data_IF_723249955055
#
_entry.id   IF_723249955055
#
_cell.length_a   1.000
_cell.length_b   1.000
_cell.length_c   1.000
_cell.angle_alpha   90.00
_cell.angle_beta   90.00
_cell.angle_gamma   90.00
#
_symmetry.space_group_name_H-M   'P 1'
#
loop_
_entity.id
_entity.type
_entity.pdbx_description
1 polymer ?
#
# COMPACT_ATOMS: atom_id res chain seq x y z
N UNK A 1 -10.88 -14.43 9.48
CA UNK A 1 -10.77 -13.04 10.56
C UNK A 1 -9.61 -12.68 10.72
N UNK A 2 -8.63 -14.13 11.64
CA UNK A 2 -7.46 -13.68 12.47
C UNK A 2 -6.79 -13.10 11.84
N UNK A 3 -6.13 -14.03 10.70
CA UNK A 3 -5.09 -14.06 9.84
C UNK A 3 -4.85 -12.83 8.75
N UNK A 4 -5.89 -12.02 8.88
CA UNK A 4 -5.67 -10.95 7.83
C UNK A 4 -5.74 -9.56 8.41
N UNK A 5 -5.99 -9.71 9.90
CA UNK A 5 -5.90 -8.34 10.73
C UNK A 5 -4.60 -8.29 11.28
N UNK A 6 -3.65 -9.37 11.18
CA UNK A 6 -2.77 -9.29 11.88
C UNK A 6 -1.33 -8.04 11.12
N UNK A 7 -2.00 -7.57 9.74
CA UNK A 7 -1.46 -7.35 8.82
C UNK A 7 -2.07 -5.11 9.50
N UNK A 8 -2.76 -5.29 10.06
CA UNK A 8 -3.36 -3.73 10.16
C UNK A 8 -3.02 -3.58 11.63
N UNK A 9 -2.49 -4.28 12.75
CA UNK A 9 -2.17 -4.05 14.41
C UNK A 9 -0.87 -3.78 14.19
N UNK A 10 0.16 -4.21 12.76
CA UNK A 10 1.67 -4.07 12.73
C UNK A 10 2.06 -2.76 12.92
N UNK A 11 2.33 -1.85 13.55
CA UNK A 11 2.33 -0.46 13.79
C UNK A 11 3.72 -0.42 12.85
N UNK A 12 3.86 0.84 11.92
CA UNK A 12 5.49 1.71 11.03
C UNK A 12 6.27 1.02 11.65
N UNK A 13 6.43 1.70 12.96
CA UNK A 13 7.98 1.58 13.51
C UNK A 13 8.20 -0.03 14.10
N UNK A 14 7.48 -0.63 14.02
CA UNK A 14 7.73 -2.60 13.99
C UNK A 14 8.28 -2.77 12.67
N UNK A 15 7.32 -2.95 11.46
CA UNK A 15 7.60 -2.81 10.24
C UNK A 15 9.55 -2.54 9.67
N UNK A 16 9.81 -1.50 9.73
CA UNK A 16 11.18 -0.64 9.64
C UNK A 16 12.01 -1.79 9.84
N UNK A 17 12.04 -1.58 11.64
CA UNK A 17 13.63 -2.43 12.02
C UNK A 17 13.32 -4.00 11.56
N UNK A 18 12.08 -4.40 11.67
CA UNK A 18 11.51 -5.60 11.35
C UNK A 18 12.60 -5.86 9.80
N UNK A 19 12.18 -5.42 8.89
CA UNK A 19 12.70 -5.08 7.26
C UNK A 19 13.88 -4.64 7.33
N UNK A 20 14.82 -4.03 8.44
CA UNK A 20 16.23 -3.90 8.43
C UNK A 20 16.81 -4.95 9.29
N UNK A 21 16.39 -5.85 9.94
CA UNK A 21 16.73 -7.26 10.84
C UNK A 21 17.05 -8.37 9.57
N UNK A 22 15.59 -8.72 8.70
CA UNK A 22 15.66 -9.06 7.75
C UNK A 22 16.62 -9.10 6.50
N UNK A 23 16.91 -8.19 6.36
CA UNK A 23 17.42 -7.54 5.28
C UNK A 23 18.99 -7.16 5.30
N UNK A 24 19.01 -6.39 6.22
CA UNK A 24 20.24 -5.89 6.40
C UNK A 24 21.62 -6.98 7.52
N UNK A 25 20.44 -7.51 8.54
CA UNK A 25 21.45 -8.26 9.52
C UNK A 25 20.89 -10.29 9.24
N UNK A 26 19.97 -10.36 8.66
CA UNK A 26 19.94 -11.85 8.56
C UNK A 26 20.76 -12.45 7.37
N UNK A 27 20.06 -11.91 6.06
CA UNK A 27 20.29 -11.46 4.93
C UNK A 27 21.40 -11.12 4.02
N UNK A 28 22.22 -10.06 5.03
CA UNK A 28 23.29 -9.39 4.39
C UNK A 28 23.37 -8.62 3.18
N UNK A 29 22.16 -8.53 2.40
CA UNK A 29 22.38 -8.48 0.84
C UNK A 29 21.95 -6.75 0.55
N UNK A 30 21.53 -6.00 1.80
CA UNK A 30 22.01 -4.65 1.58
C UNK A 30 22.26 -3.82 2.79
N UNK A 31 23.33 -2.81 2.86
CA UNK A 31 23.81 -2.41 4.35
C UNK A 31 22.70 -1.89 5.02
N UNK A 32 22.51 -1.82 5.98
CA UNK A 32 21.67 -1.35 7.43
C UNK A 32 21.83 0.13 7.25
N UNK A 33 23.02 0.33 6.37
CA UNK A 33 23.09 2.38 7.24
C UNK A 33 24.70 2.35 6.57
N UNK A 34 24.76 3.90 6.04
CA UNK A 34 25.74 4.24 5.53
C UNK A 34 25.66 5.43 4.17
N UNK A 35 26.51 6.05 3.84
CA UNK A 35 26.24 7.00 2.80
C UNK A 35 26.79 6.95 0.94
N UNK A 36 28.05 6.23 1.91
CA UNK A 36 29.12 5.44 0.69
C UNK A 36 28.85 5.86 -0.59
N UNK A 37 29.26 7.08 -0.44
CA UNK A 37 29.05 8.04 -2.07
C UNK A 37 27.98 8.18 -2.99
N UNK A 38 27.08 7.20 -1.97
CA UNK A 38 25.76 7.57 -3.02
C UNK A 38 25.23 6.32 -3.59
N UNK A 39 26.08 5.46 -3.41
CA UNK A 39 25.58 4.25 -3.83
C UNK A 39 24.07 3.76 -4.07
N UNK A 40 23.70 2.90 -4.68
CA UNK A 40 22.18 2.40 -4.79
C UNK A 40 22.09 1.90 -3.90
N UNK A 41 22.56 0.72 -3.37
CA UNK A 41 22.69 -0.15 -2.33
C UNK A 41 22.31 0.15 -1.56
N UNK A 42 22.80 1.59 -0.38
CA UNK A 42 22.57 2.11 0.83
C UNK A 42 20.95 2.96 0.73
N UNK A 43 20.84 3.26 -0.60
CA UNK A 43 19.28 4.25 -0.92
C UNK A 43 18.33 2.97 -0.87
N UNK A 44 18.41 1.90 -1.13
CA UNK A 44 17.09 0.54 -1.29
C UNK A 44 16.52 0.61 -0.20
N UNK A 45 17.55 0.31 0.76
CA UNK A 45 16.95 -0.42 2.25
C UNK A 45 16.07 1.00 2.84
N UNK A 46 16.67 2.52 2.74
CA UNK A 46 15.22 3.47 2.99
C UNK A 46 14.30 3.80 2.48
N UNK A 47 14.79 3.98 1.65
CA UNK A 47 13.60 4.06 0.69
C UNK A 47 12.07 2.96 0.61
N UNK A 48 12.49 2.25 0.89
CA UNK A 48 11.75 0.27 0.82
C UNK A 48 11.15 0.68 1.74
N UNK A 49 11.79 1.06 3.29
CA UNK A 49 10.97 1.00 4.49
C UNK A 49 10.39 2.20 4.51
N UNK A 50 10.40 3.55 3.94
CA UNK A 50 9.47 4.61 3.93
C UNK A 50 8.38 4.30 2.97
N UNK A 51 8.48 3.73 1.81
CA UNK A 51 7.70 3.15 1.23
C UNK A 51 6.49 2.30 1.01
N UNK A 52 7.24 1.38 1.56
CA UNK A 52 6.34 0.23 2.67
C UNK A 52 5.13 0.63 3.73
N UNK A 53 5.51 1.72 4.14
CA UNK A 53 4.19 2.41 5.10
C UNK A 53 3.45 3.19 4.61
N UNK A 54 3.73 3.64 3.20
CA UNK A 54 2.81 4.88 2.37
C UNK A 54 2.24 3.42 1.41
N UNK A 55 2.59 1.99 0.88
CA UNK A 55 1.95 1.30 0.45
C UNK A 55 1.03 0.37 0.95
N UNK A 56 1.49 0.26 2.19
CA UNK A 56 0.67 -0.83 3.37
C UNK A 56 -1.14 -0.15 3.88
N UNK A 57 -0.69 1.65 3.74
CA UNK A 57 -2.09 2.33 4.01
C UNK A 57 -2.46 2.60 3.00
N UNK A 58 -2.22 2.69 1.71
CA UNK A 58 -2.95 2.44 0.38
C UNK A 58 -3.39 1.10 -0.06
N UNK A 59 -2.67 0.42 0.29
CA UNK A 59 -3.30 -1.17 -0.06
C UNK A 59 -4.33 -1.61 1.15
N UNK A 60 -4.34 -1.55 2.03
CA UNK A 60 -5.91 -1.10 3.26
C UNK A 60 -6.76 -0.61 2.22
N UNK A 61 -6.73 0.83 2.54
CA UNK A 61 -7.85 1.67 2.09
C UNK A 61 -8.57 0.53 0.57
N UNK A 62 -7.17 0.52 -0.83
CA UNK A 62 -7.72 -0.50 -1.85
C UNK A 62 -8.54 -1.81 -1.54
N UNK A 63 -7.91 -2.25 -0.36
CA UNK A 63 -8.62 -3.61 -0.01
C UNK A 63 -9.89 -3.51 0.43
N UNK A 64 -10.36 -2.43 1.31
CA UNK A 64 -11.77 -1.70 1.71
C UNK A 64 -12.47 -1.82 0.75
N UNK A 65 -12.29 -0.91 -0.52
CA UNK A 65 -12.73 -1.12 -1.53
C UNK A 65 -13.60 -1.94 -2.39
N UNK A 66 -12.13 -2.86 -2.88
CA UNK A 66 -12.15 -4.03 -3.49
C UNK A 66 -13.31 -4.76 -2.86
N UNK A 67 -13.44 -4.88 -1.61
CA UNK A 67 -14.64 -6.05 -0.92
C UNK A 67 -15.82 -5.35 -0.87
N UNK A 68 -16.13 -4.42 -1.40
CA UNK A 68 -17.04 -3.48 -1.37
C UNK A 68 -17.62 -3.42 -2.77
N UNK A 69 -17.08 -3.15 -3.81
CA UNK A 69 -16.85 -3.22 -5.02
C UNK A 69 -17.76 -4.69 -5.19
N UNK A 70 -16.62 -5.92 -5.13
CA UNK A 70 -17.31 -6.96 -5.43
C UNK A 70 -17.96 -7.59 -4.56
N UNK A 71 -19.00 -6.65 -3.77
CA UNK A 71 -20.09 -7.59 -3.33
C UNK A 71 -21.07 -6.78 -4.20
N UNK A 72 -21.10 -5.86 -4.92
CA UNK A 72 -22.10 -4.89 -5.92
C UNK A 72 -22.99 -5.52 -6.60
N UNK A 73 -23.99 -5.16 -7.06
CA UNK A 73 -24.77 -5.66 -7.49
C UNK A 73 -24.24 -5.77 -9.26
N UNK A 74 -23.53 -5.15 -9.90
CA UNK A 74 -23.09 -4.78 -11.14
C UNK A 74 -21.91 -6.30 -11.32
N UNK A 75 -21.23 -6.36 -10.15
CA UNK A 75 -20.33 -7.49 -10.33
C UNK A 75 -20.81 -9.27 -10.13
N UNK A 76 -22.12 -9.22 -9.42
CA UNK A 76 -22.85 -10.43 -9.46
C UNK A 76 -23.70 -10.05 -10.88
N UNK A 77 -24.01 -9.58 -11.54
CA UNK A 77 -24.60 -9.23 -12.76
C UNK A 77 -23.45 -9.99 -14.14
N UNK A 78 -22.13 -9.44 -13.78
CA UNK A 78 -21.25 -10.08 -14.70
C UNK A 78 -20.64 -11.44 -14.34
N UNK A 79 -20.96 -11.33 -12.87
CA UNK A 79 -20.52 -12.88 -12.70
C UNK A 79 -21.79 -14.22 -13.56
N UNK A 80 -22.72 -13.87 -12.89
CA UNK A 80 -23.77 -14.02 -14.16
C UNK A 80 -23.90 -14.45 -15.77
N UNK A 81 -23.21 -13.36 -16.23
CA UNK A 81 -22.98 -13.28 -17.90
C UNK A 81 -21.89 -13.96 -17.87
N UNK A 82 -21.22 -14.89 -17.21
CA UNK A 82 -20.47 -16.00 -17.51
C UNK A 82 -18.73 -15.47 -17.46
N UNK A 83 -18.55 -13.68 -17.39
CA UNK A 83 -17.38 -13.26 -17.10
C UNK A 83 -16.24 -14.05 -16.43
N UNK A 84 -15.00 -14.04 -17.06
CA UNK A 84 -13.53 -14.46 -16.43
C UNK A 84 -13.29 -13.58 -15.02
N UNK A 85 -12.99 -14.23 -14.13
CA UNK A 85 -12.69 -13.18 -12.89
C UNK A 85 -11.93 -12.54 -13.21
N UNK A 86 -10.70 -12.72 -14.07
CA UNK A 86 -9.70 -11.45 -14.39
C UNK A 86 -10.16 -10.22 -14.54
N UNK A 87 -11.16 -10.62 -15.88
CA UNK A 87 -11.54 -9.30 -16.61
C UNK A 87 -12.14 -8.63 -16.06
N UNK A 88 -13.38 -9.05 -14.86
CA UNK A 88 -14.35 -8.62 -13.83
C UNK A 88 -13.40 -7.68 -12.90
N UNK A 89 -12.19 -8.62 -12.07
CA UNK A 89 -11.04 -7.37 -11.13
C UNK A 89 -10.95 -6.57 -12.16
N UNK A 90 -9.96 -6.48 -13.54
CA UNK A 90 -9.29 -5.74 -13.99
C UNK A 90 -9.66 -4.23 -14.59
N UNK A 91 -10.94 -4.75 -14.97
CA UNK A 91 -12.16 -3.73 -16.03
C UNK A 91 -13.35 -3.43 -15.22
N UNK A 92 -13.91 -3.87 -14.09
CA UNK A 92 -15.50 -3.66 -13.86
C UNK A 92 -14.71 -3.29 -12.24
N UNK A 93 -14.11 -3.82 -11.64
CA UNK A 93 -14.04 -3.77 -10.22
C UNK A 93 -12.91 -2.61 -9.83
N UNK A 94 -11.66 -2.67 -10.79
CA UNK A 94 -10.56 -2.07 -10.01
C UNK A 94 -11.37 -0.48 -10.30
N UNK A 95 -11.96 -0.32 -11.23
CA UNK A 95 -11.78 1.47 -11.48
C UNK A 95 -12.66 1.93 -9.76
N UNK A 96 -13.56 1.12 -9.96
CA UNK A 96 -14.41 2.30 -8.85
C UNK A 96 -13.75 1.77 -7.36
N UNK A 97 -12.94 0.94 -7.29
CA UNK A 97 -12.15 0.72 -6.11
C UNK A 97 -11.06 1.80 -5.53
N UNK A 98 -10.59 2.45 -6.79
CA UNK A 98 -9.66 3.23 -6.90
C UNK A 98 -9.81 4.68 -6.26
N UNK A 99 -11.09 4.96 -6.03
CA UNK A 99 -12.16 6.36 -5.96
C UNK A 99 -11.86 6.56 -4.41
N UNK A 100 -11.24 5.79 -3.43
CA UNK A 100 -11.50 6.41 -2.06
C UNK A 100 -9.81 6.53 -1.64
N UNK A 101 -8.82 5.70 -2.85
CA UNK A 101 -7.41 6.15 -2.85
C UNK A 101 -7.04 7.26 -3.21
N UNK A 102 -8.25 7.49 -4.61
CA UNK A 102 -7.67 8.87 -4.85
C UNK A 102 -8.58 10.58 -4.09
N UNK A 103 -9.31 10.27 -3.13
CA UNK A 103 -9.66 10.61 -2.35
C UNK A 103 -8.98 11.12 -1.22
N UNK A 104 -7.77 10.05 -0.94
CA UNK A 104 -7.59 9.98 0.09
C UNK A 104 -6.01 10.64 -0.29
N UNK A 105 -5.86 10.49 -1.21
CA UNK A 105 -3.95 11.09 -2.39
C UNK A 105 -4.61 13.14 -2.05
N UNK A 106 -5.86 13.31 -2.73
CA UNK A 106 -6.31 14.72 -2.58
C UNK A 106 -6.02 15.54 -0.99
N UNK A 107 -7.15 14.39 -0.40
CA UNK A 107 -6.69 15.25 1.20
C UNK A 107 -4.85 14.95 1.84
N UNK A 108 -4.40 14.26 1.55
CA UNK A 108 -3.35 14.28 2.31
C UNK A 108 -2.49 15.80 1.34
N UNK A 109 -2.70 15.73 0.20
CA UNK A 109 -1.85 16.68 -1.01
C UNK A 109 -2.31 17.97 -0.06
N UNK A 110 -3.38 18.34 -0.03
CA UNK A 110 -3.99 19.43 0.15
C UNK A 110 -4.10 19.63 2.20
N UNK A 111 -3.45 18.27 2.88
CA UNK A 111 -2.93 18.25 4.11
C UNK A 111 -1.69 19.27 4.35
N UNK A 112 -1.00 18.98 3.36
CA UNK A 112 1.11 18.96 3.37
C UNK A 112 0.76 20.83 2.41
N UNK A 113 -0.07 20.81 1.94
CA UNK A 113 -0.39 22.62 1.50
C UNK A 113 -0.39 23.25 2.48
N UNK A 114 -1.51 22.84 3.18
CA UNK A 114 -2.17 23.88 4.26
C UNK A 114 -0.90 23.95 5.19
N UNK A 115 -0.10 23.22 5.47
CA UNK A 115 0.95 22.74 6.20
C UNK A 115 2.18 23.43 5.90
N UNK A 116 2.31 24.47 4.67
CA UNK A 116 3.58 24.98 3.70
C UNK A 116 2.94 26.13 3.45
N UNK A 117 1.42 26.52 3.79
CA UNK A 117 1.18 27.95 3.87
C UNK A 117 0.57 28.63 5.26
N UNK A 118 0.73 27.52 6.19
CA UNK A 118 -0.08 28.01 7.01
C UNK A 118 0.83 29.25 8.20
N UNK A 119 0.36 30.37 8.23
CA UNK A 119 0.52 31.14 8.90
C UNK A 119 0.14 30.62 10.68
#
# INVERSE_FOLDING_TARGET
>A
MGVAMTGVVIPSFVVAPLLVMIFAITLHWLPGGGWNGGALKFMILPMVALSLAYIASIARITRGSMIEVLHSNFIRTARAKGLPMRRIILRHALKPALLPVLSYMGASFRGHYHRLNGH
#
